data_IF_961940216858
#
_entry.id   IF_961940216858
#
_cell.length_a   1.000
_cell.length_b   1.000
_cell.length_c   1.000
_cell.angle_alpha   90.00
_cell.angle_beta   90.00
_cell.angle_gamma   90.00
#
_symmetry.space_group_name_H-M   'P 1'
#
loop_
_entity.id
_entity.type
_entity.pdbx_description
1 polymer ?
#
# COMPACT_ATOMS: atom_id res chain seq x y z
N UNK A 1 4.04 -17.21 -2.38
CA UNK A 1 3.64 -15.60 -1.87
C UNK A 1 2.96 -14.92 -3.53
N UNK A 2 1.77 -14.92 -2.95
CA UNK A 2 0.70 -14.27 -4.23
C UNK A 2 0.85 -12.62 -4.42
N UNK A 3 0.47 -12.13 -5.11
CA UNK A 3 0.91 -10.60 -5.49
C UNK A 3 -0.15 -9.73 -5.91
N UNK A 4 -0.46 -9.04 -4.89
CA UNK A 4 -1.56 -8.59 -5.42
C UNK A 4 -1.74 -6.96 -5.70
N UNK A 5 -2.20 -6.51 -6.82
CA UNK A 5 -1.82 -5.19 -7.07
C UNK A 5 -3.11 -3.90 -6.50
N UNK A 6 -2.68 -3.00 -6.14
CA UNK A 6 -2.94 -1.97 -5.39
C UNK A 6 -2.91 -1.31 -6.05
N UNK A 7 -3.72 -0.68 -6.94
CA UNK A 7 -3.47 0.71 -7.44
C UNK A 7 -4.01 2.13 -6.67
N UNK A 8 -3.20 3.01 -6.62
CA UNK A 8 -3.32 3.83 -6.14
C UNK A 8 -4.81 4.70 -6.20
N UNK A 9 -5.31 5.00 -7.38
CA UNK A 9 -6.71 5.28 -7.96
C UNK A 9 -8.14 4.60 -7.18
N UNK A 10 -7.80 3.11 -6.88
CA UNK A 10 -8.49 2.63 -6.08
C UNK A 10 -8.70 2.62 -4.59
N UNK A 11 -7.75 3.24 -4.04
CA UNK A 11 -7.83 3.07 -2.57
C UNK A 11 -7.99 4.96 -2.06
N UNK A 12 -7.51 5.80 -3.00
CA UNK A 12 -8.18 7.29 -3.22
C UNK A 12 -9.32 7.30 -3.90
N UNK A 13 -10.20 8.33 -3.57
CA UNK A 13 -11.47 8.76 -4.20
C UNK A 13 -10.79 9.93 -5.14
N UNK A 14 -11.57 10.58 -6.62
CA UNK A 14 -11.15 11.22 -7.59
C UNK A 14 -11.05 12.66 -6.76
N UNK A 15 -11.79 12.94 -5.53
CA UNK A 15 -12.44 14.23 -4.97
C UNK A 15 -11.38 14.44 -3.88
N UNK A 16 -10.52 13.36 -3.58
CA UNK A 16 -9.74 13.40 -2.58
C UNK A 16 -9.87 12.79 -1.33
N UNK A 17 -9.19 11.87 -0.41
CA UNK A 17 -9.81 11.05 0.84
C UNK A 17 -9.64 9.74 0.40
N UNK A 18 -9.87 8.47 1.23
CA UNK A 18 -10.05 7.27 1.18
C UNK A 18 -10.95 6.71 0.99
N UNK A 19 -10.46 5.53 -0.38
CA UNK A 19 -12.17 4.95 -1.10
C UNK A 19 -12.36 3.90 0.06
N UNK A 20 -13.08 4.26 0.57
CA UNK A 20 -13.25 3.15 2.09
C UNK A 20 -14.10 2.25 1.28
N UNK A 21 -15.02 2.44 0.61
CA UNK A 21 -15.93 0.51 -0.50
C UNK A 21 -14.54 -0.03 -0.97
N UNK A 22 -13.94 0.46 -1.65
CA UNK A 22 -12.84 -0.29 -2.23
C UNK A 22 -11.96 -1.10 -1.13
N UNK A 23 -11.59 -0.49 -0.11
CA UNK A 23 -10.70 -0.98 1.05
C UNK A 23 -11.65 -2.17 1.76
N UNK A 24 -12.87 -1.90 1.53
CA UNK A 24 -13.97 -2.89 2.49
C UNK A 24 -13.90 -3.99 1.41
N UNK A 25 -14.24 -4.16 0.58
CA UNK A 25 -13.85 -5.38 -0.86
C UNK A 25 -12.47 -5.59 -0.81
N UNK A 26 -11.33 -5.02 -0.69
CA UNK A 26 -10.23 -5.80 -0.69
C UNK A 26 -9.93 -6.75 0.73
N UNK A 27 -10.44 -5.74 2.04
CA UNK A 27 -10.43 -6.69 3.00
C UNK A 27 -11.04 -8.42 3.00
N UNK A 28 -12.13 -8.01 2.28
CA UNK A 28 -13.14 -9.32 2.08
C UNK A 28 -12.30 -10.50 1.35
N UNK A 29 -11.83 -9.54 -0.36
CA UNK A 29 -10.46 -10.82 -0.98
C UNK A 29 -9.83 -11.62 -0.11
N UNK A 30 -9.12 -10.45 0.53
CA UNK A 30 -7.57 -11.21 1.68
C UNK A 30 -8.07 -12.46 2.80
N UNK A 31 -9.54 -11.86 3.14
CA UNK A 31 -9.83 -13.29 4.34
C UNK A 31 -10.71 -14.25 3.66
N UNK A 32 -10.69 -14.20 2.36
CA UNK A 32 -10.70 -15.14 1.24
C UNK A 32 -9.88 -16.23 0.85
N UNK A 33 -8.40 -15.52 0.63
CA UNK A 33 -7.89 -15.93 0.91
C UNK A 33 -6.56 -16.39 1.65
N UNK A 34 -7.47 -15.85 2.98
CA UNK A 34 -6.52 -16.29 3.92
C UNK A 34 -7.09 -17.68 4.53
N UNK A 35 -8.49 -17.86 4.29
CA UNK A 35 -9.34 -18.93 4.55
C UNK A 35 -8.61 -20.45 3.73
N UNK A 36 -7.79 -20.00 1.92
CA UNK A 36 -7.25 -20.79 1.18
C UNK A 36 -5.86 -21.14 2.06
N UNK A 37 -5.62 -20.43 3.30
CA UNK A 37 -4.01 -20.83 3.96
C UNK A 37 -3.27 -20.17 2.87
N UNK A 38 -3.52 -19.10 1.88
CA UNK A 38 -2.74 -18.15 1.32
C UNK A 38 -1.89 -17.10 2.03
N UNK A 39 -0.85 -16.74 1.42
CA UNK A 39 0.34 -15.61 1.89
C UNK A 39 0.11 -14.72 0.74
N UNK A 40 0.01 -12.96 1.04
CA UNK A 40 -0.15 -11.76 -0.02
C UNK A 40 1.12 -11.19 0.42
N UNK A 41 1.24 -10.27 -0.68
CA UNK A 41 1.93 -9.40 -0.96
C UNK A 41 1.24 -8.14 -1.53
N UNK A 42 0.78 -6.94 -0.96
CA UNK A 42 0.33 -5.79 -1.49
C UNK A 42 1.34 -5.03 -2.43
N UNK A 43 1.30 -4.66 -3.53
CA UNK A 43 2.15 -4.13 -4.93
C UNK A 43 1.05 -3.22 -5.24
N UNK A 44 1.87 -1.94 -4.37
CA UNK A 44 1.58 -0.43 -4.92
C UNK A 44 1.31 0.08 -6.13
N UNK A 45 0.37 0.05 -7.54
CA UNK A 45 0.53 0.97 -8.43
C UNK A 45 0.61 2.24 -8.37
N UNK A 46 1.22 2.79 -8.67
CA UNK A 46 1.13 4.35 -8.44
C UNK A 46 1.56 4.82 -10.05
N UNK A 47 0.55 5.59 -10.97
CA UNK A 47 1.11 6.53 -11.92
C UNK A 47 2.01 7.32 -11.34
N UNK A 48 3.21 7.77 -12.35
CA UNK A 48 4.13 9.00 -11.78
C UNK A 48 3.77 9.84 -11.93
N UNK A 49 2.54 10.42 -12.61
CA UNK A 49 1.39 11.52 -12.57
C UNK A 49 0.90 12.13 -11.03
N UNK A 50 0.95 10.80 -10.40
CA UNK A 50 0.56 11.02 -9.13
C UNK A 50 1.67 10.88 -7.78
N UNK A 51 2.95 10.67 -8.13
CA UNK A 51 4.23 11.33 -7.43
C UNK A 51 5.26 12.13 -8.34
N UNK A 52 4.64 13.65 -8.69
CA UNK A 52 5.49 13.87 -9.14
C UNK A 52 6.25 14.90 -8.74
N UNK A 53 6.06 15.12 -7.61
CA UNK A 53 6.71 15.94 -6.15
C UNK A 53 7.11 14.91 -4.89
N UNK A 54 8.04 15.38 -3.97
CA UNK A 54 8.21 14.99 -2.59
C UNK A 54 6.42 14.93 -1.56
N UNK A 55 5.79 16.27 -1.42
CA UNK A 55 4.62 16.18 -0.99
C UNK A 55 3.61 15.17 -2.13
N UNK A 56 3.71 14.95 -3.19
CA UNK A 56 2.35 13.79 -3.41
C UNK A 56 3.10 12.51 -3.29
N UNK A 57 4.30 12.47 -2.78
CA UNK A 57 4.51 10.69 -2.60
C UNK A 57 4.55 11.10 -1.20
N UNK A 58 4.52 11.93 -0.49
CA UNK A 58 4.14 11.71 1.05
C UNK A 58 2.08 11.27 1.29
N UNK A 59 1.91 11.89 -0.03
CA UNK A 59 0.30 11.48 0.11
C UNK A 59 0.44 10.29 -0.84
N UNK A 60 0.43 9.40 -1.62
CA UNK A 60 1.05 8.25 -1.72
C UNK A 60 1.08 7.36 -0.36
N UNK A 61 2.24 7.81 0.16
CA UNK A 61 2.69 6.79 1.57
C UNK A 61 1.38 6.78 2.51
N UNK A 62 0.37 8.11 2.73
CA UNK A 62 -0.23 8.35 3.64
C UNK A 62 -1.58 7.35 3.01
N UNK A 63 -1.99 7.03 1.83
CA UNK A 63 -2.84 6.84 1.29
C UNK A 63 -2.54 5.32 1.95
N UNK A 64 -1.41 4.64 1.44
CA UNK A 64 -1.20 3.10 1.55
C UNK A 64 -0.94 2.56 3.03
N UNK A 65 -0.63 3.84 4.12
CA UNK A 65 -0.48 3.61 5.02
C UNK A 65 -1.99 3.27 5.72
N UNK A 66 -3.10 3.95 5.13
CA UNK A 66 -4.52 3.59 5.27
C UNK A 66 -4.48 2.08 4.96
N UNK A 67 -4.16 1.91 3.93
CA UNK A 67 -4.51 0.63 3.21
C UNK A 67 -4.24 -0.46 4.08
N UNK A 68 -2.95 -0.41 4.69
CA UNK A 68 -2.02 -1.14 5.47
C UNK A 68 -3.25 -1.53 6.92
N UNK A 69 -3.59 -0.24 7.50
CA UNK A 69 -4.63 -0.29 8.86
C UNK A 69 -5.90 -0.84 8.34
N UNK A 70 -6.73 -0.73 7.35
CA UNK A 70 -7.55 -1.41 7.04
C UNK A 70 -7.76 -3.03 6.48
N UNK A 71 -6.34 -3.42 6.05
CA UNK A 71 -6.35 -5.04 6.19
C UNK A 71 -5.46 -5.71 7.35
N UNK A 72 -5.46 -4.54 8.10
CA UNK A 72 -4.23 -5.44 9.15
C UNK A 72 -4.39 -6.40 9.72
N UNK A 73 -6.13 -6.88 9.92
CA UNK A 73 -6.27 -7.77 10.53
C UNK A 73 -6.07 -9.17 9.87
N UNK A 74 -5.57 -9.07 8.26
CA UNK A 74 -5.77 -10.45 7.47
C UNK A 74 -4.55 -10.50 7.65
N UNK A 75 -4.07 -12.00 8.51
CA UNK A 75 -3.06 -12.32 8.39
C UNK A 75 -2.10 -13.05 7.52
N UNK A 76 -3.11 -13.22 6.30
CA UNK A 76 -2.54 -13.60 4.82
C UNK A 76 -1.70 -12.63 4.47
N UNK A 77 -1.75 -11.48 4.75
CA UNK A 77 -0.94 -9.93 4.25
C UNK A 77 0.54 -10.23 5.02
N UNK A 78 1.11 -10.52 4.29
CA UNK A 78 3.12 -10.37 4.65
C UNK A 78 3.66 -9.32 4.59
N UNK A 79 3.11 -8.21 3.89
CA UNK A 79 3.64 -6.62 3.74
C UNK A 79 3.54 -6.40 2.50
N UNK A 80 4.51 -5.12 2.23
CA UNK A 80 4.04 -4.09 0.83
C UNK A 80 5.25 -4.05 -0.04
N UNK A 81 5.42 -4.46 -1.65
CA UNK A 81 6.42 -3.55 -2.03
C UNK A 81 6.56 -2.10 -1.92
N UNK A 82 7.52 -1.75 -2.64
CA UNK A 82 7.89 -0.26 -2.22
C UNK A 82 7.44 0.21 -3.43
N UNK A 83 6.44 1.65 -3.84
CA UNK A 83 6.13 1.71 -5.19
C UNK A 83 7.62 1.86 -6.13
N UNK A 84 7.43 1.31 -7.38
CA UNK A 84 8.48 1.61 -8.13
C UNK A 84 8.44 2.75 -8.42
N UNK A 85 7.91 3.66 -8.36
CA UNK A 85 7.56 5.09 -8.98
C UNK A 85 8.20 5.82 -7.74
N UNK A 86 8.74 5.34 -6.80
CA UNK A 86 10.07 6.16 -5.70
C UNK A 86 11.77 5.96 -6.63
N UNK A 87 11.55 4.83 -6.99
CA UNK A 87 12.91 4.99 -7.47
C UNK A 87 13.29 5.96 -8.51
N UNK A 88 12.00 6.71 -9.22
CA UNK A 88 12.62 7.38 -10.12
C UNK A 88 12.72 8.76 -9.65
N UNK A 89 12.95 9.28 -8.25
CA UNK A 89 12.32 10.31 -8.01
C UNK A 89 13.95 10.49 -7.40
N UNK A 90 14.46 12.07 -7.21
CA UNK A 90 15.43 12.70 -6.90
C UNK A 90 16.12 12.41 -5.55
N UNK A 91 14.67 11.96 -4.74
CA UNK A 91 14.71 11.45 -3.07
C UNK A 91 14.37 10.23 -3.28
N UNK A 92 14.18 9.43 -3.98
CA UNK A 92 13.73 8.08 -3.76
C UNK A 92 13.79 7.43 -3.19
N UNK A 93 14.95 7.03 -2.24
CA UNK A 93 15.53 6.13 -1.26
C UNK A 93 15.25 6.50 0.33
N UNK A 94 15.15 8.15 0.75
CA UNK A 94 14.52 8.46 1.61
C UNK A 94 12.45 8.25 1.64
N UNK A 95 12.04 8.66 0.52
CA UNK A 95 10.49 8.42 0.24
C UNK A 95 10.66 6.85 0.47
N UNK A 96 11.42 5.80 -0.12
CA UNK A 96 11.05 4.27 0.30
C UNK A 96 11.70 4.43 1.49
N UNK A 97 11.94 4.48 2.50
CA UNK A 97 12.63 4.67 3.98
C UNK A 97 11.36 5.01 5.18
N UNK A 98 10.67 6.39 4.16
CA UNK A 98 9.61 6.61 5.01
C UNK A 98 8.45 5.86 4.58
N UNK A 99 8.32 5.62 3.28
CA UNK A 99 7.18 4.71 3.46
C UNK A 99 7.01 3.16 4.36
N UNK A 100 8.41 2.76 4.42
CA UNK A 100 8.39 1.48 5.28
C UNK A 100 8.26 1.87 6.98
N UNK A 101 8.73 2.90 7.40
CA UNK A 101 8.81 3.62 8.87
C UNK A 101 7.34 3.85 9.05
N UNK A 102 6.56 4.35 8.09
CA UNK A 102 5.04 4.48 8.39
C UNK A 102 4.25 3.26 7.97
N UNK A 103 4.18 2.17 7.66
CA UNK A 103 3.86 0.97 7.23
C UNK A 103 4.03 0.38 8.86
N UNK A 104 5.14 0.38 9.25
CA UNK A 104 5.85 -0.16 10.69
C UNK A 104 5.45 -0.06 11.56
N UNK A 105 4.77 1.89 11.66
CA UNK A 105 4.94 1.98 12.79
C UNK A 105 3.91 1.14 13.97
N UNK A 106 2.77 0.88 12.94
CA UNK A 106 1.29 -0.01 13.16
C UNK A 106 1.45 -1.39 12.60
N UNK A 107 2.39 -1.82 12.17
CA UNK A 107 2.46 -3.36 11.05
C UNK A 107 3.96 -3.68 11.83
N UNK A 108 4.56 -3.98 12.71
CA UNK A 108 6.12 -4.57 12.53
C UNK A 108 6.14 -5.45 11.89
N UNK A 109 5.21 -5.96 11.75
CA UNK A 109 5.49 -7.49 10.93
C UNK A 109 6.00 -7.59 9.48
N UNK A 110 5.32 -6.84 8.75
CA UNK A 110 5.49 -6.27 7.36
C UNK A 110 6.95 -6.68 7.07
N UNK A 111 6.88 -6.76 6.07
CA UNK A 111 8.27 -7.35 5.28
C UNK A 111 8.15 -6.54 3.71
N UNK A 112 8.91 -6.21 3.05
CA UNK A 112 9.17 -5.11 2.22
C UNK A 112 9.86 -5.58 1.10
N UNK A 113 9.94 -5.89 -0.52
CA UNK A 113 10.56 -5.93 -1.82
C UNK A 113 10.74 -4.76 -2.40
#
# INVERSE_FOLDING_TARGET
MQKIQVAYKDIVLAEGGPNEEYLASLRNQLKDLEAQGQEVMLVPDVPAQNCKDVDAALEVTAAYRHCARRVKDCACVKGFEIPAVFAAMERGGELADNFKSELLEKHPHYVFE
#
